data_IF_835034067394
#
_entry.id   IF_835034067394
#
_cell.length_a   1.000
_cell.length_b   1.000
_cell.length_c   1.000
_cell.angle_alpha   90.00
_cell.angle_beta   90.00
_cell.angle_gamma   90.00
#
_symmetry.space_group_name_H-M   'P 1'
#
loop_
_entity.id
_entity.type
_entity.pdbx_description
1 polymer ?
#
# COMPACT_ATOMS: atom_id res chain seq x y z
N UNK A 1 -11.88 25.73 -1.85
CA UNK A 1 -12.31 26.35 -3.29
C UNK A 1 -12.98 25.27 -3.96
N UNK A 2 -13.71 25.64 -5.23
CA UNK A 2 -14.13 24.90 -5.91
C UNK A 2 -13.31 23.66 -6.85
N UNK A 3 -14.21 22.75 -6.55
CA UNK A 3 -13.17 21.28 -7.15
C UNK A 3 -12.67 21.42 -8.66
N UNK A 4 -11.80 21.25 -9.29
CA UNK A 4 -11.05 21.94 -10.47
C UNK A 4 -10.97 20.27 -10.74
N UNK A 5 -11.22 19.97 -12.52
CA UNK A 5 -10.87 18.67 -13.06
C UNK A 5 -9.52 18.79 -13.62
N UNK A 6 -8.18 18.02 -13.61
CA UNK A 6 -7.30 17.79 -14.45
C UNK A 6 -7.69 16.91 -15.55
N UNK A 7 -7.20 17.13 -16.89
CA UNK A 7 -7.47 16.82 -18.13
C UNK A 7 -6.09 15.75 -18.16
N UNK A 8 -6.21 14.57 -18.63
CA UNK A 8 -5.39 13.57 -18.82
C UNK A 8 -5.83 13.12 -20.72
N UNK A 9 -4.96 13.06 -21.35
CA UNK A 9 -5.11 12.08 -22.55
C UNK A 9 -4.84 10.66 -22.09
N UNK A 10 -5.44 9.94 -22.96
CA UNK A 10 -5.34 8.27 -22.76
C UNK A 10 -3.85 8.03 -23.45
N UNK A 11 -3.13 8.60 -24.03
CA UNK A 11 -1.36 8.24 -23.81
C UNK A 11 -0.85 8.40 -22.42
N UNK A 12 -1.16 9.69 -22.33
CA UNK A 12 -0.44 10.54 -21.21
C UNK A 12 -0.98 9.43 -19.85
N UNK A 13 -1.94 9.25 -19.94
CA UNK A 13 -2.34 8.05 -18.48
C UNK A 13 -1.52 6.30 -18.90
N UNK A 14 -1.66 5.90 -20.04
CA UNK A 14 -1.00 4.69 -20.40
C UNK A 14 0.72 4.97 -20.35
N UNK A 15 1.08 5.43 -20.62
CA UNK A 15 2.62 5.80 -20.50
C UNK A 15 2.90 6.08 -18.72
N UNK A 16 2.08 7.00 -18.02
CA UNK A 16 2.58 7.14 -16.42
C UNK A 16 2.12 5.75 -16.09
N UNK A 17 0.94 4.56 -16.22
CA UNK A 17 0.98 3.46 -15.86
C UNK A 17 2.09 2.97 -16.08
N UNK A 18 2.76 2.76 -16.94
CA UNK A 18 3.61 1.62 -17.71
C UNK A 18 5.08 1.71 -16.76
N UNK A 19 5.33 3.56 -17.04
CA UNK A 19 6.26 3.66 -16.43
C UNK A 19 6.58 2.97 -14.83
N UNK A 20 5.62 3.67 -13.72
CA UNK A 20 4.97 2.95 -12.26
C UNK A 20 5.37 1.59 -12.35
N UNK A 21 4.72 0.90 -13.22
CA UNK A 21 4.35 -0.55 -13.06
C UNK A 21 6.16 -1.16 -13.50
N UNK A 22 6.49 -0.65 -14.34
CA UNK A 22 7.97 -1.09 -14.45
C UNK A 22 9.16 -1.14 -13.48
N UNK A 23 9.02 0.06 -12.89
CA UNK A 23 9.47 0.21 -11.97
C UNK A 23 8.97 -0.65 -10.60
N UNK A 24 7.89 -0.71 -10.71
CA UNK A 24 7.54 -1.95 -9.77
C UNK A 24 7.63 -3.37 -9.69
N UNK A 25 7.79 -3.87 -11.28
CA UNK A 25 7.72 -4.85 -11.58
C UNK A 25 6.26 -5.88 -11.47
N UNK A 26 5.39 -5.16 -12.25
CA UNK A 26 3.97 -5.90 -11.99
C UNK A 26 3.63 -6.68 -12.95
N UNK A 27 2.90 -7.50 -12.86
CA UNK A 27 2.39 -8.64 -13.65
C UNK A 27 0.93 -8.80 -13.37
N UNK A 28 0.02 -9.66 -14.45
CA UNK A 28 -1.13 -10.32 -14.26
C UNK A 28 -1.01 -11.53 -12.67
N UNK A 29 -0.55 -11.94 -12.21
CA UNK A 29 -0.48 -12.60 -11.05
C UNK A 29 -0.73 -11.18 -9.31
N UNK A 30 -0.40 -10.17 -9.73
CA UNK A 30 -0.93 -8.98 -8.59
C UNK A 30 -2.24 -8.89 -8.61
N UNK A 31 -2.05 -8.82 -6.77
CA UNK A 31 -3.45 -8.64 -6.52
C UNK A 31 -3.65 -7.20 -5.61
N UNK A 32 -4.35 -6.34 -5.82
CA UNK A 32 -4.88 -5.01 -5.29
C UNK A 32 -6.46 -5.36 -4.65
N UNK A 33 -5.90 -3.83 -4.01
CA UNK A 33 -7.61 -3.78 -2.99
C UNK A 33 -8.13 -2.47 -3.28
N UNK A 34 -9.01 -2.40 -4.01
CA UNK A 34 -9.46 -1.37 -4.31
C UNK A 34 -10.74 -0.92 -3.41
N UNK A 35 -10.01 0.76 -2.71
CA UNK A 35 -10.74 1.09 -1.38
C UNK A 35 -11.19 2.67 -1.53
N UNK A 36 -10.35 3.72 -2.77
CA UNK A 36 -10.07 4.73 -2.71
C UNK A 36 -11.47 5.33 -3.81
N UNK A 37 -12.31 6.15 -3.45
CA UNK A 37 -12.96 6.90 -4.94
C UNK A 37 -12.13 6.82 -6.19
N UNK A 38 -12.87 6.46 -6.94
CA UNK A 38 -12.45 6.23 -8.80
C UNK A 38 -11.54 8.42 -9.10
N UNK A 39 -12.45 8.84 -8.52
CA UNK A 39 -11.88 10.56 -7.88
C UNK A 39 -9.99 10.77 -8.15
N UNK A 40 -9.80 9.46 -7.06
CA UNK A 40 -8.28 9.74 -6.40
C UNK A 40 -7.78 9.34 -7.57
N UNK A 41 -6.58 10.06 -7.98
CA UNK A 41 -5.40 9.41 -8.87
C UNK A 41 -4.63 8.25 -8.70
N UNK A 42 -4.95 8.04 -7.33
CA UNK A 42 -4.06 6.47 -6.82
C UNK A 42 -4.95 5.47 -7.60
N UNK A 43 -6.37 5.42 -7.02
CA UNK A 43 -7.05 4.10 -7.22
C UNK A 43 -7.21 4.53 -9.04
N UNK A 44 -6.94 5.36 -9.56
CA UNK A 44 -7.30 5.29 -11.24
C UNK A 44 -6.61 5.33 -11.46
N UNK A 45 -5.35 5.23 -11.29
CA UNK A 45 -4.18 4.78 -12.07
C UNK A 45 -3.59 3.46 -11.67
N UNK A 46 -2.94 3.60 -10.47
CA UNK A 46 -2.38 2.42 -9.84
C UNK A 46 -3.45 1.20 -9.58
N UNK A 47 -4.37 1.33 -9.48
CA UNK A 47 -5.92 -0.45 -9.36
C UNK A 47 -6.30 -0.05 -10.88
N UNK A 48 -6.75 0.90 -11.31
CA UNK A 48 -7.79 0.69 -12.60
C UNK A 48 -7.05 0.55 -13.79
N UNK A 49 -6.52 1.37 -13.74
CA UNK A 49 -5.26 1.61 -15.43
C UNK A 49 -4.36 0.11 -15.36
N UNK A 50 -3.60 -0.10 -14.03
CA UNK A 50 -3.00 -0.85 -13.69
C UNK A 50 -3.20 -2.29 -14.20
N UNK A 51 -4.65 -2.60 -13.66
CA UNK A 51 -5.02 -3.82 -13.83
C UNK A 51 -5.65 -3.76 -15.24
N UNK A 52 -6.02 -3.29 -16.39
CA UNK A 52 -6.85 -3.26 -17.85
C UNK A 52 -5.52 -3.50 -18.53
N UNK A 53 -3.86 -2.76 -17.70
CA UNK A 53 -3.16 -2.93 -18.51
C UNK A 53 -2.35 -4.18 -18.29
N UNK A 54 -2.31 -4.53 -17.47
CA UNK A 54 -1.25 -6.22 -16.72
C UNK A 54 -2.54 -7.44 -16.38
N UNK A 55 -3.40 -7.51 -16.61
CA UNK A 55 -4.14 -8.78 -16.01
C UNK A 55 -3.98 -8.70 -14.53
N UNK A 56 -4.01 -7.42 -14.09
CA UNK A 56 -3.95 -7.80 -12.44
C UNK A 56 -5.45 -8.58 -11.26
N UNK A 57 -5.00 -8.60 -10.58
CA UNK A 57 -6.71 -8.94 -9.97
C UNK A 57 -7.08 -7.88 -8.68
N UNK A 58 -8.12 -7.50 -8.95
CA UNK A 58 -9.08 -6.48 -8.01
C UNK A 58 -9.60 -7.04 -6.99
N UNK A 59 -9.54 -6.40 -5.71
CA UNK A 59 -10.61 -7.23 -4.68
C UNK A 59 -10.97 -5.65 -4.43
N UNK A 60 -12.53 -5.45 -4.51
CA UNK A 60 -13.02 -4.37 -3.98
C UNK A 60 -13.34 -4.50 -1.99
N UNK A 61 -12.88 -3.56 -1.19
CA UNK A 61 -13.42 -3.22 0.01
C UNK A 61 -14.78 -2.99 -0.12
N UNK A 62 -15.68 -3.87 1.30
CA UNK A 62 -16.91 -3.27 1.54
C UNK A 62 -17.45 -1.94 2.37
N UNK A 63 -16.52 -1.60 2.95
CA UNK A 63 -16.77 -0.75 3.62
C UNK A 63 -15.28 -0.53 4.47
N UNK A 64 -14.73 1.09 5.14
CA UNK A 64 -13.96 1.29 6.32
C UNK A 64 -14.08 0.26 7.32
N UNK A 65 -15.08 -0.43 8.18
CA UNK A 65 -15.26 -0.97 9.25
C UNK A 65 -14.74 -2.53 9.00
N UNK A 66 -14.96 -2.94 7.63
CA UNK A 66 -14.74 -4.43 7.30
C UNK A 66 -13.27 -4.23 6.97
N UNK A 67 -12.92 -3.28 6.55
CA UNK A 67 -11.74 -2.98 5.90
C UNK A 67 -10.51 -4.12 6.10
N UNK A 68 -9.54 -4.27 7.45
CA UNK A 68 -9.02 -5.16 7.92
C UNK A 68 -9.23 -6.72 7.25
N UNK A 69 -10.46 -7.11 7.11
CA UNK A 69 -11.00 -8.26 6.97
C UNK A 69 -11.06 -8.49 5.48
N UNK A 70 -11.19 -7.21 4.38
CA UNK A 70 -10.92 -7.28 3.48
C UNK A 70 -9.69 -7.30 3.33
N UNK A 71 -8.82 -7.00 3.43
CA UNK A 71 -7.32 -6.98 3.37
C UNK A 71 -6.77 -8.64 3.99
N UNK A 72 -7.49 -9.24 4.65
CA UNK A 72 -7.26 -10.82 5.02
C UNK A 72 -7.62 -11.45 3.34
N UNK A 73 -8.78 -11.07 3.07
CA UNK A 73 -9.14 -11.85 2.14
C UNK A 73 -8.40 -11.39 0.60
N UNK A 74 -8.30 -10.47 0.67
CA UNK A 74 -7.51 -9.91 -0.63
C UNK A 74 -6.29 -9.97 -0.81
N UNK A 75 -5.15 -10.20 0.22
CA UNK A 75 -3.90 -10.21 0.51
C UNK A 75 -3.34 -10.09 -0.74
N UNK A 76 -3.40 -8.47 -0.51
CA UNK A 76 -2.91 -7.77 -1.87
C UNK A 76 -1.18 -7.96 -1.89
N UNK A 77 -0.39 -8.06 -3.31
CA UNK A 77 0.62 -8.38 -3.13
C UNK A 77 1.58 -6.30 -3.42
N UNK A 78 0.81 -5.53 -4.07
CA UNK A 78 0.80 -4.53 -4.14
C UNK A 78 -0.47 -3.96 -3.12
N UNK A 79 0.44 -2.79 -2.42
CA UNK A 79 -0.58 -2.17 -1.23
C UNK A 79 -0.15 -0.58 -1.14
N UNK A 80 -0.99 0.14 -1.51
CA UNK A 80 -0.94 1.67 -1.50
C UNK A 80 -1.40 1.98 -0.48
N UNK A 81 -1.26 3.32 0.97
CA UNK A 81 -2.19 3.39 1.77
C UNK A 81 -1.61 4.57 2.30
N UNK A 82 -2.66 5.54 2.41
CA UNK A 82 -2.29 7.12 3.28
C UNK A 82 -1.62 6.50 4.40
N UNK A 83 -0.64 7.74 4.78
CA UNK A 83 0.09 7.93 6.24
C UNK A 83 -0.39 7.85 7.28
N UNK A 84 -1.46 7.86 7.45
CA UNK A 84 -2.47 7.97 8.43
C UNK A 84 -2.94 6.58 8.92
N UNK A 85 -3.57 6.06 7.86
CA UNK A 85 -3.95 4.71 8.24
C UNK A 85 -2.89 3.60 8.42
N UNK A 86 -1.17 3.60 8.02
CA UNK A 86 -0.16 3.21 8.12
C UNK A 86 0.02 3.38 10.12
N UNK A 87 0.39 4.25 10.57
CA UNK A 87 -0.37 5.24 11.59
C UNK A 87 -1.02 4.40 12.55
N UNK A 88 -2.22 4.60 11.90
CA UNK A 88 -3.27 3.60 12.46
C UNK A 88 -2.90 2.53 13.03
N UNK A 89 -2.64 1.52 11.93
CA UNK A 89 -2.26 0.14 11.97
C UNK A 89 -1.01 -0.07 12.97
N UNK A 90 0.15 0.56 12.70
CA UNK A 90 1.05 0.70 13.76
C UNK A 90 0.78 0.59 15.50
N UNK A 91 -0.17 1.45 15.53
CA UNK A 91 -0.88 2.33 17.07
C UNK A 91 -1.98 0.59 16.93
N UNK A 92 -2.31 0.26 16.73
CA UNK A 92 -3.53 -0.78 16.68
C UNK A 92 -2.52 -1.92 17.24
N UNK A 93 -1.64 -2.27 16.60
CA UNK A 93 -0.78 -3.64 17.02
C UNK A 93 0.22 -3.19 18.56
N UNK A 94 0.89 -1.81 18.36
CA UNK A 94 1.61 -1.64 19.79
C UNK A 94 0.34 -1.64 20.63
N UNK A 95 -0.80 -1.30 20.62
CA UNK A 95 -1.93 -1.16 22.07
C UNK A 95 -1.72 -2.93 22.38
N UNK A 96 -1.85 -3.78 21.36
CA UNK A 96 -2.15 -5.33 22.03
C UNK A 96 -0.31 -5.77 22.33
N UNK A 97 0.90 -5.46 21.79
CA UNK A 97 2.08 -5.20 22.23
C UNK A 97 2.75 -4.24 22.41
N UNK A 98 3.43 -4.01 23.39
CA UNK A 98 4.24 -2.53 23.50
C UNK A 98 5.45 -2.72 22.77
N UNK A 99 6.43 -1.51 22.02
CA UNK A 99 6.81 -1.50 20.96
C UNK A 99 8.05 -2.87 21.41
N UNK A 100 8.26 -1.74 22.49
CA UNK A 100 9.51 -2.40 23.45
C UNK A 100 9.55 -3.65 23.40
N UNK A 101 8.82 -4.49 24.11
CA UNK A 101 8.02 -6.09 24.05
C UNK A 101 8.57 -6.66 22.43
N UNK A 102 7.85 -5.89 21.46
CA UNK A 102 7.63 -6.28 19.87
C UNK A 102 9.26 -6.38 19.55
N UNK A 103 9.92 -5.65 19.45
CA UNK A 103 11.32 -5.23 19.25
C UNK A 103 11.95 -6.27 19.58
N UNK A 104 12.14 -6.58 20.94
CA UNK A 104 12.92 -7.81 21.92
C UNK A 104 12.23 -9.09 21.26
N UNK A 105 11.27 -9.41 20.84
CA UNK A 105 10.95 -10.22 19.77
C UNK A 105 11.43 -10.31 18.76
N UNK A 106 11.53 -9.58 17.86
CA UNK A 106 11.58 -9.48 16.42
C UNK A 106 13.43 -9.84 16.43
N UNK A 107 14.28 -9.42 17.23
CA UNK A 107 15.51 -9.89 17.07
C UNK A 107 15.94 -11.21 17.32
N UNK A 108 14.69 -12.40 17.83
CA UNK A 108 14.99 -13.63 17.88
C UNK A 108 14.81 -13.91 16.86
N UNK A 109 15.59 -15.09 16.24
CA UNK A 109 15.55 -15.26 14.51
C UNK A 109 14.43 -16.09 14.44
N UNK A 110 14.09 -17.24 15.12
CA UNK A 110 13.00 -17.84 15.16
C UNK A 110 11.68 -17.32 15.40
N UNK A 111 11.42 -16.66 16.95
CA UNK A 111 10.33 -15.78 17.19
C UNK A 111 10.16 -14.67 16.64
N UNK A 112 10.58 -13.85 16.26
CA UNK A 112 11.05 -12.89 15.22
C UNK A 112 10.24 -13.60 13.62
N UNK A 113 10.98 -14.34 13.38
CA UNK A 113 9.65 -14.73 12.02
C UNK A 113 8.70 -15.45 12.47
N UNK A 114 8.27 -15.75 13.53
CA UNK A 114 6.79 -16.57 13.71
C UNK A 114 5.88 -14.86 14.03
N UNK A 115 6.81 -14.21 14.77
CA UNK A 115 5.74 -12.87 15.27
C UNK A 115 5.25 -11.91 14.05
N UNK A 116 7.01 -11.59 13.37
CA UNK A 116 6.26 -11.15 11.67
C UNK A 116 5.35 -11.71 11.00
N UNK A 117 5.70 -12.71 10.67
CA UNK A 117 4.33 -13.53 9.89
C UNK A 117 2.90 -13.50 10.67
N UNK A 118 3.03 -13.67 11.69
CA UNK A 118 1.91 -13.75 12.76
C UNK A 118 1.22 -12.02 12.33
N UNK A 119 1.74 -11.14 12.82
CA UNK A 119 1.39 -9.63 12.46
C UNK A 119 0.74 -9.46 11.27
N UNK A 120 1.92 -9.50 9.91
CA UNK A 120 1.86 -9.33 8.60
C UNK A 120 0.26 -10.21 7.81
N UNK A 121 -0.09 -11.35 8.61
CA UNK A 121 -0.91 -12.23 8.16
C UNK A 121 -2.48 -11.53 9.06
N UNK A 122 -2.31 -11.02 10.25
CA UNK A 122 -3.03 -10.44 10.85
C UNK A 122 -3.77 -9.37 10.14
N UNK A 123 -2.60 -8.47 9.50
CA UNK A 123 -2.94 -7.11 8.54
C UNK A 123 -3.56 -7.37 7.00
N UNK A 124 -3.35 -9.05 6.75
CA UNK A 124 -3.80 -8.90 5.60
C UNK A 124 -2.67 -8.96 4.47
N UNK A 125 -0.83 -8.58 5.03
CA UNK A 125 -0.20 -7.80 4.02
C UNK A 125 0.85 -9.14 4.51
N UNK A 126 0.54 -10.51 4.43
CA UNK A 126 1.77 -11.19 4.67
C UNK A 126 1.94 -12.13 3.19
N UNK A 127 1.54 -11.43 2.12
CA UNK A 127 1.62 -12.03 0.15
C UNK A 127 2.15 -10.36 -0.40
N UNK A 128 2.26 -8.94 0.61
CA UNK A 128 2.44 -7.67 0.03
C UNK A 128 4.28 -7.82 0.12
N UNK A 129 4.58 -7.94 -1.58
CA UNK A 129 5.95 -7.42 -1.60
C UNK A 129 6.61 -6.00 -1.96
N UNK A 130 5.60 -5.11 -2.15
CA UNK A 130 5.51 -3.99 -2.09
C UNK A 130 4.81 -3.27 -1.25
N UNK A 131 5.16 -2.53 -0.52
CA UNK A 131 3.98 -1.45 0.18
C UNK A 131 3.74 -0.02 -0.16
N UNK A 132 3.29 1.11 -0.03
CA UNK A 132 3.45 1.90 -0.49
C UNK A 132 2.71 3.31 0.55
N UNK A 133 3.28 4.01 0.53
CA UNK A 133 2.56 5.14 1.56
C UNK A 133 2.58 6.35 0.50
N UNK A 134 1.78 7.45 0.48
CA UNK A 134 1.97 8.76 -0.76
C UNK A 134 0.25 9.53 0.10
N UNK A 135 0.67 10.84 -0.79
CA UNK A 135 -0.26 11.87 -0.56
C UNK A 135 -0.04 12.59 0.34
N UNK A 136 0.62 12.44 1.61
CA UNK A 136 1.25 13.24 2.72
C UNK A 136 2.63 12.39 3.16
N UNK A 137 3.83 13.42 3.75
CA UNK A 137 5.22 12.75 4.15
C UNK A 137 4.87 11.54 5.39
N UNK A 138 6.26 10.88 5.27
CA UNK A 138 5.56 9.56 6.23
C UNK A 138 6.53 9.43 7.44
N UNK A 139 6.03 9.77 8.36
CA UNK A 139 7.68 9.18 9.26
C UNK A 139 8.18 8.19 9.60
N UNK A 140 9.24 8.80 9.90
CA UNK A 140 10.95 8.16 9.50
C UNK A 140 10.60 6.90 10.44
N UNK A 141 10.34 6.97 11.88
CA UNK A 141 9.81 5.78 13.14
C UNK A 141 8.43 4.61 11.97
N UNK A 142 8.03 5.32 11.52
CA UNK A 142 6.71 4.59 11.11
C UNK A 142 7.09 3.57 9.61
N UNK A 143 8.08 4.49 8.89
CA UNK A 143 8.59 3.83 7.98
C UNK A 143 9.74 2.15 8.69
N UNK A 144 10.52 2.91 9.22
CA UNK A 144 11.23 1.60 10.09
C UNK A 144 10.65 0.85 10.65
N UNK A 145 9.53 1.00 11.13
CA UNK A 145 8.49 0.05 12.00
C UNK A 145 8.56 -0.92 11.20
N UNK A 146 7.56 -0.55 10.47
CA UNK A 146 7.28 -1.97 9.12
C UNK A 146 8.43 -2.33 8.01
N UNK A 147 9.43 -1.54 7.90
CA UNK A 147 10.62 -2.75 7.62
C UNK A 147 11.63 -3.68 8.83
N UNK A 148 11.22 -3.36 9.87
CA UNK A 148 11.55 -4.43 10.95
C UNK A 148 10.70 -5.42 10.97
N UNK A 149 9.15 -5.16 10.73
CA UNK A 149 8.46 -6.45 10.26
C UNK A 149 8.38 -6.86 9.11
N UNK A 150 9.66 -6.73 8.03
CA UNK A 150 9.73 -7.49 6.93
C UNK A 150 8.85 -7.22 5.62
N UNK A 151 8.04 -5.53 5.95
CA UNK A 151 7.55 -5.64 5.22
C UNK A 151 8.37 -3.86 4.00
N UNK A 152 8.44 -3.74 3.28
CA UNK A 152 9.08 -3.11 2.55
C UNK A 152 8.02 -2.04 1.83
N UNK A 153 8.23 -0.90 2.61
CA UNK A 153 7.68 0.43 2.79
C UNK A 153 8.45 1.55 1.97
N UNK A 154 7.40 1.50 0.70
CA UNK A 154 8.17 2.79 0.06
C UNK A 154 7.49 3.94 0.37
N UNK A 155 8.15 5.02 0.05
CA UNK A 155 7.63 6.63 0.04
C UNK A 155 7.26 7.19 -1.74
N UNK A 156 5.88 7.40 -2.10
CA UNK A 156 5.63 7.66 -3.43
C UNK A 156 4.99 9.04 -3.21
N UNK A 157 5.79 10.05 -4.13
CA UNK A 157 5.20 11.44 -4.30
C UNK A 157 4.91 11.12 -5.76
N UNK A 158 3.56 12.33 -5.76
CA UNK A 158 2.40 12.42 -7.04
C UNK A 158 1.68 13.26 -6.77
N UNK A 159 1.17 13.96 -7.73
CA UNK A 159 -0.05 14.61 -7.87
C UNK A 159 -1.19 14.27 -8.76
N UNK A 160 -2.34 14.57 -8.99
CA UNK A 160 -3.41 14.37 -10.27
C UNK A 160 -2.57 14.41 -11.62
N UNK A 161 -1.94 15.85 -11.72
CA UNK A 161 -1.15 16.52 -12.56
C UNK A 161 -0.41 15.91 -13.45
N UNK A 162 0.27 14.66 -12.43
CA UNK A 162 1.74 13.61 -13.44
C UNK A 162 0.94 12.73 -13.36
N UNK A 163 -0.22 12.22 -12.83
CA UNK A 163 -0.83 10.63 -13.29
C UNK A 163 -0.54 9.95 -11.90
N UNK A 164 -0.11 10.56 -10.54
CA UNK A 164 -0.35 9.86 -9.23
C UNK A 164 1.35 9.72 -8.64
N UNK A 165 1.88 8.95 -9.85
CA UNK A 165 3.49 8.81 -9.61
C UNK A 165 4.63 9.39 -10.06
N UNK A 166 5.21 10.39 -9.79
CA UNK A 166 6.76 10.63 -9.89
C UNK A 166 7.79 10.26 -9.51
N UNK A 167 7.67 10.01 -8.25
CA UNK A 167 9.09 9.84 -7.44
C UNK A 167 8.70 8.69 -6.22
N UNK A 168 9.38 7.90 -6.06
CA UNK A 168 9.40 7.09 -4.86
C UNK A 168 11.13 6.52 -4.59
N UNK A 169 11.04 6.59 -3.32
CA UNK A 169 12.15 6.07 -2.36
C UNK A 169 12.40 4.66 -2.82
#
# INVERSE_FOLDING_TARGET
GKPKGVVHSFNGMASGVTSAMRRFHMDSNDRFISYLPLAHVAERMLVEQASLRYGSHIFFAESLDTFVQDLQRARPTIFFLVPRLWVKFQQGINAKMPEEKLQKLLRLPLIGWLVRRKILKGLGLDQCRLAAGGAAPMPVDVLNWYRNLGLDLVEVYGMTENCGVSHST
#
